data_IF_065927725277
#
_entry.id   IF_065927725277
#
_cell.length_a   1.000
_cell.length_b   1.000
_cell.length_c   1.000
_cell.angle_alpha   90.00
_cell.angle_beta   90.00
_cell.angle_gamma   90.00
#
_symmetry.space_group_name_H-M   'P 1'
#
loop_
_entity.id
_entity.type
_entity.pdbx_description
1 polymer ?
#
# COMPACT_ATOMS: atom_id res chain seq x y z
N UNK A 1 -1.11 4.01 45.88
CA UNK A 1 -1.07 3.32 44.90
C UNK A 1 -1.14 4.04 43.41
N UNK A 2 -0.15 4.80 43.24
CA UNK A 2 -0.25 5.48 41.96
C UNK A 2 0.84 5.63 40.91
N UNK A 3 1.94 5.22 41.04
CA UNK A 3 2.13 4.09 40.00
C UNK A 3 2.14 3.39 39.28
N UNK A 4 0.79 2.72 39.67
CA UNK A 4 0.54 1.45 38.33
C UNK A 4 -0.50 2.45 37.17
N UNK A 5 -0.99 3.36 37.95
CA UNK A 5 -2.24 3.91 36.99
C UNK A 5 -1.54 4.37 35.71
N UNK A 6 -0.16 5.09 35.94
CA UNK A 6 0.42 5.76 34.70
C UNK A 6 0.99 5.06 33.67
N UNK A 7 1.36 3.60 34.68
CA UNK A 7 2.15 2.65 34.12
C UNK A 7 1.00 1.87 32.77
N UNK A 8 -0.29 1.55 33.43
CA UNK A 8 -1.13 1.11 32.75
C UNK A 8 -1.74 2.25 31.41
N UNK A 9 -1.77 3.24 31.78
CA UNK A 9 -1.89 4.40 30.77
C UNK A 9 -1.06 4.25 29.45
N UNK A 10 0.16 4.64 29.97
CA UNK A 10 1.17 4.30 28.66
C UNK A 10 1.08 3.23 28.54
N UNK A 11 1.18 1.75 28.84
CA UNK A 11 0.89 0.70 27.79
C UNK A 11 -0.51 0.76 26.91
N UNK A 12 -1.21 1.72 27.24
CA UNK A 12 -2.50 1.83 26.28
C UNK A 12 -1.95 2.53 25.23
N UNK A 13 -1.30 3.70 25.17
CA UNK A 13 -1.04 4.67 24.66
C UNK A 13 0.36 3.96 23.24
N UNK A 14 0.86 3.06 24.44
CA UNK A 14 2.22 2.24 23.17
C UNK A 14 1.10 1.12 22.24
N UNK A 15 0.11 0.73 22.70
CA UNK A 15 -0.65 -0.05 22.11
C UNK A 15 -1.57 0.39 20.83
N UNK A 16 -1.99 1.35 21.07
CA UNK A 16 -2.88 2.22 20.09
C UNK A 16 -1.34 2.70 18.76
N UNK A 17 -0.29 3.72 18.84
CA UNK A 17 0.83 3.58 18.99
C UNK A 17 0.94 2.54 17.73
N UNK A 18 1.49 1.04 18.40
CA UNK A 18 2.12 0.06 17.38
C UNK A 18 0.73 -0.68 16.58
N UNK A 19 -0.59 -0.72 16.68
CA UNK A 19 -1.74 -0.77 15.84
C UNK A 19 -1.75 0.33 14.37
N UNK A 20 -1.42 1.64 14.95
CA UNK A 20 -1.24 2.47 14.13
C UNK A 20 -0.28 2.47 13.23
N UNK A 21 0.83 2.51 13.62
CA UNK A 21 1.73 1.95 12.49
C UNK A 21 2.00 0.62 11.85
N UNK A 22 1.35 -0.52 12.36
CA UNK A 22 0.88 -2.08 11.62
C UNK A 22 -0.14 -1.92 10.29
N UNK A 23 -1.61 -0.30 11.09
CA UNK A 23 -1.98 -0.19 9.56
C UNK A 23 -1.46 1.01 8.79
N UNK A 24 -0.17 1.51 8.45
CA UNK A 24 0.49 2.08 7.79
C UNK A 24 1.10 1.68 7.14
N UNK A 25 1.98 0.66 7.55
CA UNK A 25 2.71 -0.61 7.21
C UNK A 25 2.01 -1.34 6.34
N UNK A 26 0.66 -2.16 6.65
CA UNK A 26 -0.02 -2.49 5.28
C UNK A 26 -0.71 -1.75 4.52
N UNK A 27 -1.48 -0.48 4.66
CA UNK A 27 -1.41 0.27 3.19
C UNK A 27 -0.19 0.73 2.54
N UNK A 28 0.73 0.72 3.06
CA UNK A 28 2.32 0.76 1.85
C UNK A 28 2.48 -0.33 1.27
N UNK A 29 2.54 -1.51 1.71
CA UNK A 29 2.65 -3.01 1.40
C UNK A 29 2.20 -3.07 0.88
N UNK A 30 0.47 -2.63 0.12
CA UNK A 30 -0.55 -2.58 -0.72
C UNK A 30 -0.27 -1.50 -1.83
N UNK A 31 0.72 -0.74 -2.30
CA UNK A 31 0.66 -0.49 -3.05
C UNK A 31 1.76 -1.17 -4.06
N UNK A 32 2.37 -2.50 -3.59
CA UNK A 32 3.52 -3.12 -4.34
C UNK A 32 2.41 -4.09 -5.39
N UNK A 33 1.04 -4.46 -4.84
CA UNK A 33 0.01 -5.01 -5.69
C UNK A 33 0.07 -4.25 -7.31
N UNK A 34 0.20 -3.27 -7.13
CA UNK A 34 0.32 -2.13 -8.50
C UNK A 34 1.61 -1.97 -9.03
N UNK A 35 2.56 -2.44 -8.69
CA UNK A 35 3.96 -2.13 -9.76
C UNK A 35 4.17 -3.39 -10.61
N UNK A 36 4.54 -2.63 -11.90
CA UNK A 36 4.43 -3.71 -12.42
C UNK A 36 5.93 -3.25 -13.37
N UNK A 37 6.05 -4.24 -14.35
CA UNK A 37 7.31 -3.96 -15.41
C UNK A 37 6.66 -3.94 -16.91
N UNK A 38 5.86 -4.94 -17.07
CA UNK A 38 5.13 -4.71 -18.51
C UNK A 38 3.69 -4.90 -18.43
N UNK A 39 2.78 -4.51 -19.47
CA UNK A 39 1.43 -4.20 -19.57
C UNK A 39 1.07 -5.63 -19.05
N UNK A 40 1.64 -6.88 -19.24
CA UNK A 40 1.07 -8.13 -19.14
C UNK A 40 1.10 -8.37 -17.36
N UNK A 41 1.44 -7.72 -16.78
CA UNK A 41 1.64 -7.64 -15.04
C UNK A 41 0.54 -6.82 -14.58
N UNK A 42 -0.48 -6.22 -15.41
CA UNK A 42 -1.70 -5.50 -14.81
C UNK A 42 -3.20 -6.32 -15.30
N UNK A 43 -2.63 -7.48 -16.22
CA UNK A 43 -4.21 -7.79 -16.85
C UNK A 43 -4.70 -9.00 -15.87
N UNK A 44 -3.93 -9.21 -14.63
CA UNK A 44 -4.74 -10.51 -13.79
C UNK A 44 -5.03 -9.78 -12.29
N UNK A 45 -4.52 -8.82 -12.43
CA UNK A 45 -4.73 -7.56 -11.11
C UNK A 45 -6.05 -6.43 -11.13
N UNK A 46 -5.59 -6.00 -12.15
CA UNK A 46 -6.97 -4.91 -12.44
C UNK A 46 -7.82 -4.95 -13.09
N UNK A 47 -9.50 -4.78 -12.25
CA UNK A 47 -10.65 -4.85 -13.42
C UNK A 47 -10.80 -3.59 -13.76
N UNK A 48 -10.56 -3.19 -15.56
CA UNK A 48 -10.65 -1.80 -16.06
C UNK A 48 -12.09 -2.17 -16.45
N UNK A 49 -12.79 -0.82 -16.71
CA UNK A 49 -14.32 -0.61 -17.43
C UNK A 49 -13.65 -1.32 -19.02
N UNK A 50 -15.29 -2.05 -19.24
CA UNK A 50 -14.81 -2.81 -20.62
C UNK A 50 -14.41 -1.73 -21.87
N UNK A 51 -14.57 -0.29 -21.80
CA UNK A 51 -13.94 0.79 -22.37
C UNK A 51 -12.71 1.12 -22.28
N UNK A 52 -11.88 0.43 -21.13
CA UNK A 52 -10.29 0.70 -20.62
C UNK A 52 -9.48 -0.40 -20.82
N UNK A 53 -8.40 -0.14 -20.89
CA UNK A 53 -6.89 -1.04 -21.47
C UNK A 53 -6.41 -0.69 -19.76
N UNK A 54 -6.03 -1.79 -19.17
CA UNK A 54 -4.68 -2.07 -18.20
C UNK A 54 -3.30 -1.45 -19.06
N UNK A 55 -2.73 -0.80 -18.46
CA UNK A 55 -1.03 -0.15 -19.03
C UNK A 55 -0.25 -0.32 -17.70
N UNK A 56 0.68 -0.68 -18.19
CA UNK A 56 1.87 -0.42 -16.89
C UNK A 56 2.87 1.16 -17.51
N UNK A 57 2.38 2.29 -16.41
CA UNK A 57 3.51 3.28 -16.89
C UNK A 57 4.34 3.35 -16.10
N UNK A 58 5.61 3.02 -17.03
CA UNK A 58 7.06 3.72 -16.12
C UNK A 58 7.26 5.13 -16.49
N UNK A 59 7.95 5.81 -15.09
CA UNK A 59 8.40 6.62 -14.85
C UNK A 59 9.53 6.45 -14.89
N UNK A 60 10.12 6.69 -16.17
CA UNK A 60 11.64 6.46 -16.66
C UNK A 60 12.45 4.69 -16.75
N UNK A 61 12.80 5.10 -17.94
CA UNK A 61 13.55 3.55 -18.61
C UNK A 61 14.37 2.36 -18.08
N UNK A 62 14.87 3.35 -16.65
CA UNK A 62 15.76 2.71 -15.90
C UNK A 62 16.11 2.07 -14.51
N UNK A 63 15.13 2.37 -13.81
CA UNK A 63 14.94 1.57 -12.43
C UNK A 63 13.96 1.61 -11.52
N UNK A 64 12.60 1.80 -12.13
CA UNK A 64 11.33 2.60 -11.00
C UNK A 64 10.11 1.27 -11.23
N UNK A 65 9.68 0.66 -10.99
CA UNK A 65 8.72 -0.37 -11.18
C UNK A 65 7.71 0.51 -11.72
N UNK A 66 6.99 0.73 -12.53
CA UNK A 66 5.94 0.88 -13.22
C UNK A 66 4.75 0.88 -12.22
N UNK A 67 3.46 1.52 -12.72
CA UNK A 67 2.35 1.14 -11.96
C UNK A 67 1.29 1.16 -13.02
N UNK A 68 0.06 -0.18 -12.59
CA UNK A 68 -0.61 0.00 -13.50
C UNK A 68 -1.70 1.24 -13.73
N UNK A 69 -2.19 1.12 -14.72
CA UNK A 69 -3.19 2.24 -14.82
C UNK A 69 -4.54 1.79 -15.80
N UNK A 70 -5.60 2.10 -15.69
CA UNK A 70 -6.67 2.29 -16.82
C UNK A 70 -6.87 2.89 -18.00
N UNK A 71 -6.47 2.92 -19.29
CA UNK A 71 -6.52 3.79 -20.02
C UNK A 71 -7.71 3.88 -21.05
N UNK A 72 -8.39 4.42 -21.27
CA UNK A 72 -9.27 4.45 -22.64
C UNK A 72 -8.29 4.40 -23.89
#
# INVERSE_FOLDING_TARGET
>A
MQRGKNIAQIVKFFYVIVISLFLILVAMNGGYLFECTTDYDCRDVWYCSDTQVAKCYVRSRFLSKGKCLCVK
#
